data_IF_135131598812
#
_entry.id   IF_135131598812
#
_cell.length_a   1.000
_cell.length_b   1.000
_cell.length_c   1.000
_cell.angle_alpha   90.00
_cell.angle_beta   90.00
_cell.angle_gamma   90.00
#
_symmetry.space_group_name_H-M   'P 1'
#
loop_
_entity.id
_entity.type
_entity.pdbx_description
1 polymer ?
#
# COMPACT_ATOMS: atom_id res chain seq x y z
N UNK A 1 -42.79 29.36 100.34
CA UNK A 1 -41.33 29.76 100.47
C UNK A 1 -40.96 30.67 99.17
N UNK A 2 -40.37 31.57 98.81
CA UNK A 2 -40.80 32.41 97.62
C UNK A 2 -40.48 32.13 96.04
N UNK A 3 -41.41 32.52 95.20
CA UNK A 3 -40.67 33.40 94.25
C UNK A 3 -40.15 32.44 92.80
N UNK A 4 -40.54 33.12 91.78
CA UNK A 4 -41.25 34.27 90.63
C UNK A 4 -41.55 33.65 89.59
N UNK A 5 -42.48 33.90 88.72
CA UNK A 5 -42.46 33.86 87.24
C UNK A 5 -41.64 35.15 86.57
N UNK A 6 -41.34 34.35 84.88
CA UNK A 6 -40.70 34.99 84.24
C UNK A 6 -41.02 34.26 82.84
N UNK A 7 -42.53 34.95 82.24
CA UNK A 7 -42.56 34.20 80.84
C UNK A 7 -41.66 34.76 79.91
N UNK A 8 -41.29 34.23 78.50
CA UNK A 8 -41.21 34.61 77.19
C UNK A 8 -41.88 33.82 76.90
N UNK A 9 -42.29 34.49 75.20
CA UNK A 9 -43.05 33.97 74.31
C UNK A 9 -42.45 33.70 73.00
N UNK A 10 -42.85 32.67 72.37
CA UNK A 10 -42.27 31.93 70.90
C UNK A 10 -42.13 33.64 70.09
N UNK A 11 -40.99 33.21 69.26
CA UNK A 11 -40.39 33.43 68.20
C UNK A 11 -39.77 32.48 67.56
N UNK A 12 -40.33 31.30 66.70
CA UNK A 12 -39.39 30.18 66.03
C UNK A 12 -39.39 31.21 64.44
N UNK A 13 -38.24 31.64 64.47
CA UNK A 13 -37.79 32.02 63.28
C UNK A 13 -37.98 30.61 61.73
N UNK A 14 -38.12 30.60 61.32
CA UNK A 14 -37.89 29.64 60.56
C UNK A 14 -37.36 30.94 59.59
N UNK A 15 -36.01 29.70 59.20
CA UNK A 15 -34.71 30.07 58.58
C UNK A 15 -35.32 29.59 57.08
N UNK A 16 -35.84 30.11 56.38
CA UNK A 16 -36.14 29.92 55.01
C UNK A 16 -34.57 29.95 54.49
N UNK A 17 -33.77 28.51 53.95
CA UNK A 17 -32.95 28.29 52.82
C UNK A 17 -33.32 28.15 51.64
N UNK A 18 -33.17 29.55 51.13
CA UNK A 18 -32.88 29.76 49.33
C UNK A 18 -32.14 28.99 48.68
N UNK A 19 -32.11 27.77 49.14
CA UNK A 19 -31.35 27.79 47.94
C UNK A 19 -31.26 28.14 46.74
N UNK A 20 -30.13 29.26 46.38
CA UNK A 20 -29.65 29.92 45.26
C UNK A 20 -29.01 28.69 45.00
N UNK A 21 -29.93 27.85 44.04
CA UNK A 21 -29.74 27.37 42.44
C UNK A 21 -28.70 28.72 41.48
N UNK A 22 -27.00 28.12 41.97
CA UNK A 22 -26.39 28.25 41.37
C UNK A 22 -26.43 27.89 39.73
N UNK A 23 -27.05 28.44 39.04
CA UNK A 23 -27.40 27.74 37.44
C UNK A 23 -25.85 27.76 37.05
N UNK A 24 -25.05 26.77 37.31
CA UNK A 24 -23.80 26.70 36.33
C UNK A 24 -24.93 26.76 35.24
N UNK A 25 -24.72 27.60 33.53
CA UNK A 25 -25.08 27.75 32.66
C UNK A 25 -24.02 27.25 32.06
N UNK A 26 -24.32 25.93 32.02
CA UNK A 26 -23.71 25.35 30.95
C UNK A 26 -24.31 26.49 29.67
N UNK A 27 -23.49 27.14 29.09
CA UNK A 27 -23.54 27.06 27.71
C UNK A 27 -23.27 26.39 26.58
N UNK A 28 -24.40 25.46 26.45
CA UNK A 28 -24.70 24.95 25.61
C UNK A 28 -25.78 25.84 24.17
N UNK A 29 -24.90 26.71 24.07
CA UNK A 29 -25.14 27.42 22.42
C UNK A 29 -24.79 25.97 21.27
N UNK A 30 -25.59 25.96 20.98
CA UNK A 30 -24.93 24.78 19.76
C UNK A 30 -24.17 26.17 19.01
N UNK A 31 -22.78 25.42 19.23
CA UNK A 31 -21.71 25.40 18.06
C UNK A 31 -22.12 25.20 16.66
N UNK A 32 -23.00 26.31 15.81
CA UNK A 32 -23.44 26.36 14.65
C UNK A 32 -21.94 25.91 13.84
N UNK A 33 -21.80 24.82 12.84
CA UNK A 33 -20.96 24.33 12.07
C UNK A 33 -20.09 25.86 11.66
N UNK A 34 -19.75 26.34 11.66
CA UNK A 34 -18.47 27.78 11.14
C UNK A 34 -17.45 26.99 11.18
N UNK A 35 -16.44 26.22 11.66
CA UNK A 35 -15.32 25.62 11.61
C UNK A 35 -15.37 24.61 11.01
N UNK A 36 -16.46 23.89 10.36
CA UNK A 36 -16.10 22.78 9.13
C UNK A 36 -16.81 23.61 8.24
N UNK A 37 -17.40 24.67 8.14
CA UNK A 37 -17.27 25.24 6.85
C UNK A 37 -15.91 26.07 6.08
N UNK A 38 -15.61 26.61 6.97
CA UNK A 38 -13.91 27.05 6.63
C UNK A 38 -12.78 26.31 6.63
N UNK A 39 -12.84 24.56 6.99
CA UNK A 39 -12.03 23.82 6.90
C UNK A 39 -12.50 23.49 4.93
N UNK A 40 -14.11 23.15 4.65
CA UNK A 40 -14.28 23.01 3.15
C UNK A 40 -13.84 23.36 2.89
N UNK A 41 -14.16 25.29 2.63
CA UNK A 41 -13.48 26.56 2.17
C UNK A 41 -11.83 25.94 1.90
N UNK A 42 -11.53 26.16 2.57
CA UNK A 42 -9.84 25.64 2.20
C UNK A 42 -8.96 24.68 1.59
N UNK A 43 -10.33 23.47 1.78
CA UNK A 43 -9.88 22.17 0.94
C UNK A 43 -11.03 22.57 -0.56
N UNK A 44 -11.97 23.29 -0.96
CA UNK A 44 -12.53 23.33 -1.93
C UNK A 44 -11.53 24.56 -2.95
N UNK A 45 -10.93 25.14 -2.03
CA UNK A 45 -9.80 26.20 -2.76
C UNK A 45 -8.54 25.79 -3.11
N UNK A 46 -8.24 24.67 -2.76
CA UNK A 46 -6.76 24.51 -3.14
C UNK A 46 -7.26 23.15 -4.40
N UNK A 47 -8.68 22.52 -4.25
CA UNK A 47 -8.78 21.15 -5.24
C UNK A 47 -9.28 21.88 -6.54
N UNK A 48 -9.98 23.19 -6.40
CA UNK A 48 -9.76 24.23 -7.64
C UNK A 48 -9.01 24.93 -8.01
N UNK A 49 -7.31 24.93 -7.57
CA UNK A 49 -6.05 25.53 -8.60
C UNK A 49 -6.25 24.64 -9.70
N UNK A 50 -6.12 25.29 -10.89
CA UNK A 50 -6.38 24.90 -12.17
C UNK A 50 -4.53 24.43 -12.46
N UNK A 51 -4.76 23.27 -12.16
CA UNK A 51 -3.20 22.65 -12.65
C UNK A 51 -3.02 21.79 -14.00
N UNK A 52 -4.11 22.12 -14.95
CA UNK A 52 -3.79 21.38 -16.24
C UNK A 52 -5.17 19.77 -16.15
N UNK A 53 -4.62 19.00 -16.79
CA UNK A 53 -5.43 17.89 -17.00
C UNK A 53 -3.47 16.53 -16.42
N UNK A 54 -3.08 17.63 -16.18
CA UNK A 54 -1.41 17.11 -16.38
C UNK A 54 -0.77 17.54 -14.53
N UNK A 55 -1.22 18.00 -13.53
CA UNK A 55 -0.90 18.25 -12.31
C UNK A 55 -2.02 18.02 -11.03
N UNK A 56 -2.01 18.77 -9.94
CA UNK A 56 -2.66 18.54 -9.10
C UNK A 56 -2.11 19.56 -7.65
N UNK A 57 -3.05 20.30 -7.11
CA UNK A 57 -2.14 20.61 -6.20
C UNK A 57 -2.74 20.43 -4.30
N UNK A 58 -2.03 20.10 -3.06
CA UNK A 58 -2.66 19.56 -2.15
C UNK A 58 -2.20 21.03 -1.43
N UNK A 59 -3.10 20.62 -0.12
CA UNK A 59 -3.34 21.84 1.02
C UNK A 59 -2.03 22.45 1.26
N UNK A 60 -0.64 20.94 1.70
CA UNK A 60 0.47 21.29 2.54
C UNK A 60 1.49 21.29 1.35
N UNK A 61 1.31 21.80 -0.07
CA UNK A 61 1.71 21.91 -1.21
C UNK A 61 3.01 23.16 -0.86
N UNK A 62 3.68 23.51 -1.49
CA UNK A 62 5.31 24.19 -1.69
C UNK A 62 4.29 25.53 -1.86
N UNK A 63 4.28 26.82 -1.29
CA UNK A 63 3.57 28.34 -1.58
C UNK A 63 5.16 28.79 -1.96
N UNK A 64 4.89 28.96 -3.25
CA UNK A 64 5.86 29.88 -3.68
C UNK A 64 6.06 31.27 -3.79
N UNK A 65 7.55 31.99 -3.39
CA UNK A 65 7.59 33.33 -3.06
C UNK A 65 6.58 34.04 -3.82
N UNK A 66 5.46 34.68 -3.12
CA UNK A 66 4.95 35.89 -3.88
C UNK A 66 3.12 35.42 -4.15
N UNK A 67 3.05 34.08 -4.06
CA UNK A 67 2.00 33.60 -3.75
C UNK A 67 1.04 33.13 -2.59
N UNK A 68 -0.39 33.10 -2.56
CA UNK A 68 -0.77 32.86 -1.19
C UNK A 68 -1.05 31.35 -1.62
N UNK A 69 -1.61 30.70 -2.54
CA UNK A 69 -2.31 29.31 -2.86
C UNK A 69 -1.24 28.58 -2.67
N UNK A 70 -0.88 27.24 -3.06
CA UNK A 70 0.21 26.18 -3.05
C UNK A 70 0.33 26.04 -4.13
N UNK A 71 1.58 25.64 -4.97
CA UNK A 71 1.82 25.52 -6.23
C UNK A 71 1.54 23.98 -6.77
N UNK A 72 1.28 24.21 -8.21
CA UNK A 72 0.67 22.45 -9.05
C UNK A 72 1.85 21.81 -9.00
N UNK A 73 1.76 20.60 -8.06
CA UNK A 73 2.40 19.31 -8.38
C UNK A 73 2.09 18.74 -10.25
N UNK A 74 3.18 18.55 -10.26
CA UNK A 74 2.62 18.12 -12.46
C UNK A 74 3.05 16.86 -12.43
N UNK A 75 2.52 15.88 -13.13
CA UNK A 75 2.93 14.67 -13.17
C UNK A 75 4.47 14.43 -14.26
N UNK A 76 5.14 13.71 -14.55
CA UNK A 76 6.38 13.45 -15.15
C UNK A 76 6.29 14.05 -16.14
N UNK A 77 7.07 14.93 -17.06
CA UNK A 77 7.21 15.18 -18.25
C UNK A 77 6.37 16.35 -18.32
N UNK A 78 5.81 17.02 -17.35
CA UNK A 78 5.23 18.54 -17.26
C UNK A 78 5.47 19.67 -16.65
N UNK A 79 5.55 20.77 -17.10
CA UNK A 79 6.26 21.51 -15.74
C UNK A 79 5.33 22.89 -16.39
N UNK A 80 5.45 24.42 -15.85
CA UNK A 80 4.85 25.48 -15.70
C UNK A 80 4.01 25.03 -14.50
N UNK A 81 3.04 26.67 -13.85
CA UNK A 81 2.80 26.68 -13.10
C UNK A 81 1.14 25.91 -12.91
N UNK A 82 0.89 25.63 -14.37
CA UNK A 82 -0.33 24.84 -14.14
C UNK A 82 -0.38 23.75 -15.17
N UNK A 83 1.30 23.36 -14.71
CA UNK A 83 1.28 21.68 -15.32
C UNK A 83 0.83 21.86 -16.98
N UNK A 84 0.83 22.75 -17.81
CA UNK A 84 0.31 22.33 -18.88
C UNK A 84 1.72 22.72 -20.58
N UNK A 85 3.11 22.92 -19.85
CA UNK A 85 4.45 22.61 -20.52
C UNK A 85 4.76 21.36 -20.82
N UNK A 86 4.77 20.78 -21.72
CA UNK A 86 4.86 19.27 -22.06
C UNK A 86 6.85 19.27 -22.43
N UNK A 87 7.46 18.45 -21.31
CA UNK A 87 8.95 18.62 -21.41
C UNK A 87 9.33 17.69 -22.96
N UNK A 88 9.65 17.45 -23.90
CA UNK A 88 9.69 16.97 -25.18
C UNK A 88 11.18 15.73 -24.86
N UNK A 89 12.34 16.19 -24.07
CA UNK A 89 13.95 15.22 -24.13
C UNK A 89 13.33 14.73 -22.50
N UNK A 90 12.05 14.34 -22.07
CA UNK A 90 11.65 14.06 -20.93
C UNK A 90 12.13 12.63 -20.26
N UNK A 91 12.96 12.21 -19.58
CA UNK A 91 13.12 10.81 -18.91
C UNK A 91 12.09 10.68 -18.44
N UNK A 92 11.27 9.42 -18.67
CA UNK A 92 10.36 8.78 -18.01
C UNK A 92 10.34 7.94 -17.06
N UNK A 93 10.43 7.90 -15.49
CA UNK A 93 10.43 7.05 -14.82
C UNK A 93 9.29 6.55 -14.14
N UNK A 94 9.73 5.13 -14.90
CA UNK A 94 8.73 4.12 -14.17
C UNK A 94 9.42 3.42 -13.11
N UNK A 95 10.84 3.58 -12.59
CA UNK A 95 11.18 2.94 -10.94
C UNK A 95 10.09 2.53 -10.25
N UNK A 96 9.47 3.22 -9.92
CA UNK A 96 8.33 3.19 -8.73
C UNK A 96 6.63 2.58 -8.71
N UNK A 97 6.39 1.78 -8.45
CA UNK A 97 4.82 1.20 -8.27
C UNK A 97 4.03 2.07 -7.53
N UNK A 98 3.98 3.14 -7.85
CA UNK A 98 2.80 3.82 -7.82
C UNK A 98 1.29 3.66 -8.59
N UNK A 99 0.23 4.08 -7.19
CA UNK A 99 -1.06 3.35 -8.54
C UNK A 99 -1.70 4.67 -9.11
N UNK A 100 -1.11 5.35 -9.69
CA UNK A 100 -1.64 6.89 -10.10
C UNK A 100 -2.42 7.11 -10.86
N UNK A 101 -2.55 5.33 -11.74
CA UNK A 101 -3.62 5.14 -12.49
C UNK A 101 -5.17 5.40 -11.43
N UNK A 102 -5.21 5.15 -10.65
CA UNK A 102 -5.89 5.28 -9.45
C UNK A 102 -6.73 6.38 -9.08
N UNK A 103 -5.84 7.24 -8.98
CA UNK A 103 -6.44 9.14 -8.77
C UNK A 103 -7.52 9.34 -8.80
N UNK A 104 -7.71 9.07 -11.04
CA UNK A 104 -9.49 9.80 -11.36
C UNK A 104 -10.56 9.19 -10.83
N UNK A 105 -10.26 7.83 -10.27
CA UNK A 105 -11.48 7.14 -9.60
C UNK A 105 -11.67 8.13 -7.84
N UNK A 106 -10.48 7.87 -7.73
CA UNK A 106 -10.66 8.70 -6.06
C UNK A 106 -10.98 9.79 -6.04
N UNK A 107 -10.89 10.84 -7.40
CA UNK A 107 -11.16 12.06 -7.47
C UNK A 107 -12.83 12.39 -7.85
N UNK A 108 -13.36 11.34 -8.25
CA UNK A 108 -14.73 11.00 -8.35
C UNK A 108 -15.92 10.48 -7.05
N UNK A 109 -14.80 9.71 -6.19
CA UNK A 109 -15.45 9.10 -4.98
C UNK A 109 -15.59 10.04 -4.11
N UNK A 110 -16.94 9.50 -3.11
CA UNK A 110 -17.74 10.27 -1.82
C UNK A 110 -16.31 9.84 -0.96
N UNK A 111 -14.96 10.13 -0.85
CA UNK A 111 -13.91 9.62 -0.14
C UNK A 111 -13.32 10.36 1.11
N UNK A 112 -13.59 11.91 0.59
CA UNK A 112 -13.44 13.05 1.63
C UNK A 112 -13.77 12.65 2.87
N UNK A 113 -13.02 13.14 4.29
CA UNK A 113 -13.22 13.55 5.74
C UNK A 113 -12.77 13.90 6.49
N UNK A 114 -13.58 15.01 6.79
CA UNK A 114 -13.19 16.04 8.19
C UNK A 114 -12.83 15.39 9.10
N UNK A 115 -11.49 15.72 9.71
CA UNK A 115 -10.46 15.44 10.93
C UNK A 115 -10.84 16.76 11.65
N UNK A 116 -11.43 16.62 13.12
CA UNK A 116 -11.49 17.41 14.03
C UNK A 116 -10.20 17.35 14.93
N UNK A 117 -10.01 18.74 15.36
CA UNK A 117 -8.40 19.17 15.49
C UNK A 117 -8.36 18.24 17.09
N UNK A 118 -9.31 18.06 18.08
CA UNK A 118 -9.62 16.66 18.98
C UNK A 118 -9.46 15.52 18.75
N UNK A 119 -9.63 15.07 17.12
CA UNK A 119 -9.50 13.59 16.73
C UNK A 119 -9.01 12.59 17.45
N UNK A 120 -9.02 11.89 18.37
CA UNK A 120 -8.30 10.54 18.94
C UNK A 120 -6.99 10.93 19.67
N UNK A 121 -6.91 11.94 20.17
CA UNK A 121 -5.69 12.83 20.91
C UNK A 121 -4.58 11.62 21.61
N UNK A 122 -5.91 10.49 22.47
CA UNK A 122 -5.21 9.87 23.32
C UNK A 122 -4.38 8.83 22.35
N UNK A 123 -2.95 7.52 23.29
CA UNK A 123 -2.22 6.91 22.75
C UNK A 123 -3.47 5.51 22.26
N UNK A 124 -4.11 5.28 22.63
CA UNK A 124 -5.41 3.69 22.86
C UNK A 124 -6.81 4.26 23.04
N UNK A 125 -7.35 3.34 22.14
CA UNK A 125 -8.92 3.35 22.16
C UNK A 125 -9.21 3.11 23.24
N UNK A 126 -10.40 2.78 23.71
CA UNK A 126 -11.34 2.73 25.01
C UNK A 126 -11.48 1.49 25.12
N UNK A 127 -10.99 0.29 24.26
CA UNK A 127 -10.67 -1.30 25.16
C UNK A 127 -9.26 -1.65 25.09
N UNK A 128 -8.14 -0.09 25.10
CA UNK A 128 -6.92 -0.25 25.64
C UNK A 128 -5.96 -0.32 24.57
N UNK A 129 -6.69 -1.03 23.00
CA UNK A 129 -5.67 -1.39 22.17
C UNK A 129 -5.73 -0.13 21.00
N UNK A 130 -4.66 -0.83 20.64
CA UNK A 130 -4.15 0.16 19.09
C UNK A 130 -4.84 0.65 17.83
N UNK A 131 -5.59 -0.27 17.82
CA UNK A 131 -6.25 -0.81 16.22
C UNK A 131 -8.12 -0.14 16.30
N UNK A 132 -8.38 0.56 15.99
CA UNK A 132 -9.91 0.67 14.99
C UNK A 132 -11.04 -0.96 14.98
N UNK A 133 -11.81 -1.53 15.59
CA UNK A 133 -12.29 -2.18 15.89
C UNK A 133 -13.37 -2.57 14.34
N UNK A 134 -13.80 -1.16 14.46
CA UNK A 134 -14.62 -0.70 13.01
C UNK A 134 -13.55 -1.03 12.15
N UNK A 135 -12.92 -0.39 11.77
CA UNK A 135 -11.86 -1.03 10.40
C UNK A 135 -10.93 -2.55 10.15
N UNK A 136 -10.96 -3.15 11.52
CA UNK A 136 -10.77 -4.60 11.70
C UNK A 136 -11.81 -5.11 10.95
N UNK A 137 -13.63 -4.74 11.41
CA UNK A 137 -14.16 -4.84 10.72
C UNK A 137 -14.52 -5.44 8.84
N UNK A 138 -14.24 -3.50 8.25
CA UNK A 138 -14.06 -3.61 7.33
C UNK A 138 -13.32 -4.18 6.49
N UNK A 139 -11.56 -4.59 7.17
CA UNK A 139 -11.01 -4.92 6.50
C UNK A 139 -11.50 -6.84 6.25
N UNK A 140 -12.25 -7.19 7.50
CA UNK A 140 -12.72 -8.57 7.17
C UNK A 140 -13.92 -8.39 6.12
N UNK A 141 -14.79 -7.49 6.04
CA UNK A 141 -16.06 -7.35 4.98
C UNK A 141 -15.64 -6.83 3.58
N UNK A 142 -14.72 -6.67 3.84
CA UNK A 142 -13.39 -6.55 1.84
C UNK A 142 -13.36 -7.87 1.44
N UNK A 143 -12.36 -8.64 2.53
CA UNK A 143 -11.94 -9.74 2.44
C UNK A 143 -12.87 -10.72 1.51
N UNK A 144 -14.33 -11.15 2.27
CA UNK A 144 -15.25 -11.61 2.25
C UNK A 144 -16.12 -11.30 0.59
N UNK A 145 -16.15 -10.21 0.55
CA UNK A 145 -16.84 -9.23 -0.37
C UNK A 145 -16.13 -9.95 -1.77
N UNK A 146 -14.34 -9.77 -1.58
CA UNK A 146 -13.62 -9.79 -2.92
C UNK A 146 -13.40 -11.55 -3.12
N UNK A 147 -13.59 -12.82 -2.06
CA UNK A 147 -13.42 -13.97 -2.37
C UNK A 147 -11.67 -14.19 -2.00
N UNK A 148 -10.89 -13.45 -1.42
CA UNK A 148 -9.39 -12.90 -1.75
C UNK A 148 -8.14 -13.55 -0.81
N UNK A 149 -9.03 -13.93 0.67
CA UNK A 149 -8.31 -14.18 2.08
C UNK A 149 -9.78 -14.83 2.94
N UNK A 150 -9.68 -16.11 3.72
CA UNK A 150 -10.02 -16.19 4.87
C UNK A 150 -9.76 -15.75 5.88
N UNK A 151 -10.73 -14.94 6.60
CA UNK A 151 -10.27 -14.31 8.06
C UNK A 151 -11.22 -14.51 9.30
N UNK A 152 -12.08 -15.69 8.96
CA UNK A 152 -12.34 -15.99 9.83
C UNK A 152 -12.02 -16.64 10.79
N UNK A 153 -12.06 -16.94 12.40
CA UNK A 153 -11.25 -17.17 13.10
C UNK A 153 -9.73 -16.80 13.16
N UNK A 154 -8.81 -15.59 12.27
CA UNK A 154 -7.82 -15.46 12.32
C UNK A 154 -7.79 -13.34 13.20
N UNK A 155 -6.56 -13.60 13.43
CA UNK A 155 -6.12 -11.78 14.24
C UNK A 155 -6.04 -10.98 13.10
N UNK A 156 -5.71 -10.17 13.23
CA UNK A 156 -5.68 -8.87 12.40
C UNK A 156 -4.61 -7.33 13.27
N UNK A 157 -3.25 -7.51 12.40
CA UNK A 157 -2.61 -6.41 13.04
C UNK A 157 -2.06 -5.29 12.07
N UNK A 158 -1.92 -4.22 12.64
CA UNK A 158 -1.84 -2.92 11.51
C UNK A 158 -0.61 -2.95 11.28
N UNK A 159 -0.11 -2.20 10.31
CA UNK A 159 1.50 -1.33 10.17
C UNK A 159 1.49 -0.58 9.52
N UNK A 160 2.07 0.26 9.64
CA UNK A 160 2.64 1.51 8.82
C UNK A 160 3.14 1.11 7.60
N UNK A 161 2.41 0.60 7.15
CA UNK A 161 2.57 -0.36 5.73
C UNK A 161 3.19 -1.42 5.34
N UNK A 162 2.71 -2.45 5.30
CA UNK A 162 3.17 -4.07 4.94
C UNK A 162 4.54 -4.20 4.76
N UNK A 163 5.48 -2.85 4.78
CA UNK A 163 6.85 -2.33 4.95
C UNK A 163 7.28 -3.08 6.46
N UNK A 164 6.56 -2.37 7.28
CA UNK A 164 6.63 -2.48 8.88
C UNK A 164 6.32 -3.98 9.52
N UNK A 165 5.02 -4.60 8.45
CA UNK A 165 4.70 -5.67 8.94
C UNK A 165 5.54 -6.80 9.10
N UNK A 166 6.71 -7.03 7.33
CA UNK A 166 7.26 -7.57 7.05
C UNK A 166 8.12 -7.74 8.27
N UNK A 167 9.59 -6.72 8.50
CA UNK A 167 9.65 -7.04 9.36
C UNK A 167 9.58 -7.67 10.85
N UNK A 168 7.95 -7.09 11.22
CA UNK A 168 7.61 -7.78 12.33
C UNK A 168 7.59 -9.33 12.47
N UNK A 169 6.92 -9.68 11.38
CA UNK A 169 6.97 -11.31 10.88
C UNK A 169 8.15 -11.72 11.37
N UNK A 170 9.31 -11.61 10.43
CA UNK A 170 10.57 -12.14 10.58
C UNK A 170 11.00 -12.02 11.99
N UNK A 171 10.83 -10.76 12.63
CA UNK A 171 10.87 -10.70 14.49
C UNK A 171 10.13 -11.73 14.82
N UNK A 172 8.66 -12.18 15.05
CA UNK A 172 8.01 -12.69 15.41
C UNK A 172 8.51 -14.58 15.07
N UNK A 173 8.62 -14.57 13.98
CA UNK A 173 8.96 -16.02 13.64
C UNK A 173 10.71 -16.50 13.96
N UNK A 174 11.18 -15.67 14.28
CA UNK A 174 12.20 -15.82 14.39
C UNK A 174 12.28 -16.50 15.98
N UNK A 175 13.28 -17.38 16.44
CA UNK A 175 13.26 -18.07 17.23
C UNK A 175 14.01 -17.46 18.03
N UNK A 176 14.67 -16.65 19.17
CA UNK A 176 15.61 -16.64 20.36
C UNK A 176 16.13 -17.75 21.05
N UNK A 177 16.77 -18.40 19.75
CA UNK A 177 17.73 -19.42 20.44
C UNK A 177 19.32 -19.24 20.46
N UNK A 178 19.86 -19.51 21.12
CA UNK A 178 21.35 -19.54 20.97
C UNK A 178 22.59 -20.16 20.28
N UNK A 179 21.36 -21.21 19.51
CA UNK A 179 22.57 -21.64 18.73
C UNK A 179 22.69 -21.69 17.38
N UNK A 180 21.81 -20.76 16.16
CA UNK A 180 21.82 -20.19 15.48
C UNK A 180 20.78 -19.39 14.77
N UNK A 181 20.93 -18.42 14.15
CA UNK A 181 19.86 -17.70 13.35
C UNK A 181 18.88 -18.55 12.67
N UNK A 182 17.28 -17.84 12.29
CA UNK A 182 16.89 -18.35 11.11
C UNK A 182 16.99 -17.81 10.02
N UNK A 183 16.95 -18.47 8.90
CA UNK A 183 17.51 -18.43 7.45
C UNK A 183 16.41 -17.56 7.08
N UNK A 184 16.53 -16.70 6.32
CA UNK A 184 15.44 -15.84 6.10
C UNK A 184 15.67 -15.73 4.00
N UNK A 185 14.70 -16.36 3.05
CA UNK A 185 14.78 -16.61 1.53
C UNK A 185 13.94 -15.88 1.19
N UNK A 186 13.94 -15.75 -0.04
CA UNK A 186 12.87 -15.30 -1.15
C UNK A 186 13.33 -16.31 -2.24
N UNK A 187 12.21 -17.00 -3.40
CA UNK A 187 12.18 -17.22 -4.96
C UNK A 187 12.85 -16.19 -6.14
N UNK A 188 14.30 -16.40 -6.14
CA UNK A 188 13.74 -15.15 -7.07
C UNK A 188 13.50 -15.51 -8.96
N UNK A 189 12.58 -14.19 -9.11
CA UNK A 189 13.33 -13.09 -8.94
C UNK A 189 12.52 -12.55 -7.83
N UNK A 190 12.48 -12.05 -6.51
CA UNK A 190 12.20 -11.48 -5.50
C UNK A 190 11.99 -9.91 -5.09
N UNK A 191 11.03 -9.47 -4.61
CA UNK A 191 10.64 -8.12 -3.78
C UNK A 191 12.27 -7.46 -3.83
N UNK A 192 12.86 -6.91 -4.04
CA UNK A 192 14.49 -6.38 -3.12
C UNK A 192 14.68 -6.48 -1.49
N UNK A 193 13.49 -5.33 -1.27
CA UNK A 193 13.20 -5.14 -0.04
C UNK A 193 13.45 -6.40 1.08
N UNK A 194 13.07 -7.39 1.01
CA UNK A 194 13.18 -8.42 1.51
C UNK A 194 14.55 -8.74 1.97
N UNK A 195 15.79 -8.90 0.54
CA UNK A 195 17.45 -8.45 1.03
C UNK A 195 17.19 -7.36 2.00
N UNK A 196 17.13 -6.08 1.57
CA UNK A 196 17.26 -4.87 1.85
C UNK A 196 17.48 -4.51 3.32
N UNK A 197 15.98 -4.88 3.52
CA UNK A 197 15.42 -4.73 5.11
C UNK A 197 15.87 -5.61 6.32
N UNK A 198 16.13 -6.98 5.87
CA UNK A 198 16.51 -8.18 6.83
C UNK A 198 17.74 -7.58 7.11
N UNK A 199 18.79 -7.23 5.98
CA UNK A 199 20.24 -7.20 6.55
C UNK A 199 20.13 -5.95 6.78
N UNK A 200 19.32 -4.76 6.60
CA UNK A 200 19.44 -3.36 7.69
C UNK A 200 19.22 -3.53 8.67
N UNK A 201 18.34 -4.40 9.63
CA UNK A 201 18.04 -4.57 10.77
C UNK A 201 19.09 -5.29 11.55
N UNK A 202 19.95 -6.05 10.75
CA UNK A 202 20.93 -6.49 11.07
C UNK A 202 21.11 -7.47 13.04
N UNK A 203 19.72 -8.11 12.67
CA UNK A 203 19.53 -9.11 14.22
C UNK A 203 20.40 -10.15 13.99
N UNK A 204 20.85 -10.65 15.27
CA UNK A 204 21.55 -11.97 15.31
C UNK A 204 20.39 -13.61 15.76
N UNK A 205 18.99 -12.70 15.45
CA UNK A 205 18.28 -13.89 15.50
C UNK A 205 17.88 -14.58 13.88
N UNK A 206 17.85 -13.21 12.97
CA UNK A 206 17.76 -13.90 11.41
C UNK A 206 18.96 -13.73 10.55
N UNK A 207 18.85 -13.85 9.51
CA UNK A 207 19.77 -13.52 8.42
C UNK A 207 18.95 -13.84 6.94
N UNK A 208 19.29 -13.04 6.16
CA UNK A 208 19.19 -13.24 4.92
C UNK A 208 19.58 -14.39 4.14
N UNK A 209 19.64 -15.20 3.61
CA UNK A 209 20.06 -16.40 2.54
C UNK A 209 19.76 -16.55 1.13
N UNK A 210 19.72 -15.67 0.94
CA UNK A 210 19.13 -15.14 -0.88
C UNK A 210 18.09 -16.61 -1.32
N UNK A 211 18.15 -16.97 -2.14
CA UNK A 211 17.53 -17.68 -3.32
C UNK A 211 16.81 -19.12 -2.87
N UNK A 212 15.69 -19.38 -2.51
CA UNK A 212 15.09 -20.50 -1.79
C UNK A 212 15.31 -21.70 -2.45
N UNK A 213 15.36 -21.62 -4.01
CA UNK A 213 15.75 -22.20 -5.03
C UNK A 213 17.03 -23.06 -4.66
N UNK A 214 18.03 -22.56 -3.63
CA UNK A 214 19.36 -23.34 -3.63
C UNK A 214 19.20 -24.21 -2.25
N UNK A 215 18.02 -24.42 -1.22
CA UNK A 215 17.48 -24.57 -0.22
C UNK A 215 16.75 -25.80 -0.42
N UNK A 216 15.90 -26.22 -1.85
CA UNK A 216 15.45 -27.84 -1.81
C UNK A 216 15.83 -28.79 -1.10
N UNK A 217 17.24 -29.03 -1.37
CA UNK A 217 17.18 -30.67 -1.53
C UNK A 217 19.09 -30.69 -0.39
N UNK A 218 18.41 -29.56 0.93
CA UNK A 218 19.42 -29.85 2.10
C UNK A 218 19.04 -30.96 2.56
N UNK A 219 20.46 -31.63 3.01
CA UNK A 219 20.28 -33.50 3.44
C UNK A 219 20.13 -32.82 5.24
N UNK A 220 20.76 -31.57 5.90
CA UNK A 220 19.78 -31.10 7.50
C UNK A 220 18.79 -30.07 7.77
N UNK A 221 17.60 -30.63 7.67
CA UNK A 221 16.32 -30.14 7.67
C UNK A 221 15.78 -29.97 8.78
N UNK A 222 16.30 -31.51 9.80
CA UNK A 222 16.14 -31.13 11.19
C UNK A 222 16.52 -29.72 11.99
N UNK A 223 17.90 -29.22 11.86
CA UNK A 223 18.46 -28.08 12.26
C UNK A 223 18.63 -26.90 12.29
N UNK A 224 17.80 -26.76 10.54
CA UNK A 224 17.72 -25.46 10.34
C UNK A 224 16.51 -24.74 10.04
N UNK A 225 15.96 -23.59 10.17
CA UNK A 225 14.64 -22.85 10.39
C UNK A 225 14.69 -22.03 9.31
N UNK A 226 13.74 -21.98 8.50
CA UNK A 226 13.66 -21.32 7.24
C UNK A 226 12.48 -20.12 7.69
N UNK A 227 12.56 -19.22 7.54
CA UNK A 227 11.61 -18.20 6.83
C UNK A 227 11.59 -17.66 5.45
N UNK A 228 10.61 -18.18 4.61
CA UNK A 228 10.43 -17.42 3.07
C UNK A 228 9.52 -16.83 2.95
N UNK A 229 9.87 -16.11 2.29
CA UNK A 229 8.80 -14.80 1.73
C UNK A 229 8.33 -15.17 0.50
N UNK A 230 6.91 -14.97 0.39
CA UNK A 230 6.33 -15.71 -0.91
C UNK A 230 5.44 -14.61 -1.13
N UNK A 231 5.61 -13.84 -2.31
CA UNK A 231 5.19 -13.11 -2.90
C UNK A 231 4.15 -13.58 -3.92
N UNK A 232 2.67 -13.24 -3.78
CA UNK A 232 1.34 -14.12 -4.65
C UNK A 232 0.38 -12.99 -4.74
N UNK A 233 0.22 -12.26 -6.23
CA UNK A 233 1.74 -12.32 -6.96
C UNK A 233 3.04 -11.74 -7.06
N UNK A 234 3.72 -12.34 -7.49
CA UNK A 234 5.20 -12.09 -7.28
C UNK A 234 4.93 -10.82 -7.87
N UNK A 235 6.17 -10.14 -7.33
CA UNK A 235 7.36 -8.42 -8.06
C UNK A 235 8.42 -8.87 -8.25
N UNK A 236 8.47 -9.06 -9.50
CA UNK A 236 8.19 -8.40 -10.88
C UNK A 236 6.95 -9.12 -11.81
N UNK A 237 7.21 -10.26 -11.61
CA UNK A 237 6.74 -11.00 -12.88
C UNK A 237 5.04 -11.17 -12.25
N UNK A 238 4.14 -10.85 -11.47
CA UNK A 238 2.42 -10.95 -11.04
C UNK A 238 2.29 -12.58 -11.18
N UNK A 239 3.08 -13.85 -11.12
CA UNK A 239 2.91 -14.73 -11.11
C UNK A 239 2.34 -15.29 -9.54
N UNK A 240 1.17 -16.14 -9.74
CA UNK A 240 0.90 -16.58 -8.46
C UNK A 240 1.39 -18.01 -7.91
N UNK A 241 2.02 -17.92 -6.78
CA UNK A 241 3.58 -18.57 -6.49
C UNK A 241 2.76 -19.47 -4.67
N UNK A 242 3.18 -20.80 -4.83
CA UNK A 242 3.34 -21.05 -3.34
C UNK A 242 4.70 -21.07 -2.70
N UNK A 243 4.76 -21.11 -1.24
CA UNK A 243 5.88 -21.79 -0.73
C UNK A 243 6.83 -22.99 -1.19
N UNK A 244 8.00 -22.98 -1.19
CA UNK A 244 8.77 -23.51 -1.83
C UNK A 244 9.02 -24.73 -0.61
N UNK A 245 9.23 -24.08 0.61
CA UNK A 245 9.88 -25.15 1.55
C UNK A 245 8.53 -25.43 2.50
N UNK A 246 8.80 -26.93 2.69
CA UNK A 246 7.98 -27.62 3.37
C UNK A 246 8.49 -28.45 4.54
N UNK A 247 9.83 -28.11 4.95
CA UNK A 247 10.20 -28.87 6.18
C UNK A 247 9.63 -28.30 7.63
N UNK A 248 9.50 -29.37 8.70
CA UNK A 248 8.33 -29.00 10.32
C UNK A 248 8.76 -27.66 10.74
N UNK A 249 10.14 -27.38 10.56
CA UNK A 249 10.31 -25.75 11.27
C UNK A 249 10.23 -24.74 10.24
N UNK A 250 9.83 -24.94 8.63
CA UNK A 250 9.82 -23.43 7.95
C UNK A 250 8.53 -22.95 7.86
N UNK A 251 9.06 -21.60 8.02
CA UNK A 251 7.80 -20.71 8.19
C UNK A 251 7.88 -20.15 7.06
N UNK A 252 6.02 -19.51 6.74
CA UNK A 252 6.06 -18.93 5.44
C UNK A 252 5.85 -17.39 5.98
N UNK A 253 5.68 -16.78 5.39
CA UNK A 253 5.21 -14.87 5.18
C UNK A 253 4.88 -14.46 3.89
N UNK A 254 3.75 -14.94 3.48
CA UNK A 254 2.71 -14.46 2.31
C UNK A 254 2.65 -12.96 2.45
N UNK A 255 3.33 -12.49 1.22
CA UNK A 255 3.02 -11.11 0.38
C UNK A 255 1.96 -11.08 -0.47
N UNK A 256 0.74 -11.04 -0.12
CA UNK A 256 -0.40 -10.71 -1.11
C UNK A 256 -0.84 -9.22 -1.64
N UNK A 257 0.41 -8.16 -1.65
CA UNK A 257 0.27 -6.82 -1.90
C UNK A 257 -0.76 -6.49 -3.34
N UNK A 258 -0.53 -7.54 -4.35
CA UNK A 258 -0.90 -7.97 -5.27
C UNK A 258 -2.17 -8.62 -5.63
N UNK A 259 -2.50 -9.34 -4.73
CA UNK A 259 -3.45 -10.63 -4.86
C UNK A 259 -5.43 -9.98 -4.80
N UNK A 260 -5.38 -8.43 -5.74
CA UNK A 260 -6.57 -8.41 -5.83
C UNK A 260 -6.78 -8.06 -7.39
N UNK A 261 -8.13 -8.35 -7.47
CA UNK A 261 -8.55 -8.66 -9.10
C UNK A 261 -8.24 -7.81 -10.20
N UNK A 262 -7.61 -6.79 -9.59
CA UNK A 262 -7.32 -5.35 -11.13
C UNK A 262 -6.26 -5.90 -11.08
N UNK A 263 -5.15 -6.87 -10.42
CA UNK A 263 -3.95 -7.47 -10.89
C UNK A 263 -3.95 -8.53 -11.22
N UNK A 264 -4.73 -9.89 -10.84
CA UNK A 264 -4.82 -11.01 -10.86
C UNK A 264 -5.71 -11.36 -10.81
N UNK A 265 -6.47 -12.82 -11.52
CA UNK A 265 -7.36 -13.58 -11.12
C UNK A 265 -7.34 -14.29 -9.61
N UNK A 266 -8.60 -14.00 -9.02
CA UNK A 266 -8.52 -14.50 -8.12
C UNK A 266 -9.32 -16.64 -7.96
N UNK A 267 -8.08 -17.39 -7.83
CA UNK A 267 -8.80 -18.61 -8.18
C UNK A 267 -8.93 -19.43 -7.13
N UNK A 268 -9.02 -18.82 -5.61
CA UNK A 268 -9.68 -19.14 -4.19
C UNK A 268 -8.99 -17.87 -3.01
N UNK A 269 -10.03 -18.27 -2.36
CA UNK A 269 -9.41 -17.41 -1.05
C UNK A 269 -7.81 -17.74 -0.41
N UNK A 270 -7.14 -16.56 0.21
CA UNK A 270 -5.98 -17.44 0.33
C UNK A 270 -5.79 -17.95 1.62
N UNK A 271 -5.50 -18.63 2.01
CA UNK A 271 -5.77 -18.92 3.98
C UNK A 271 -4.59 -19.78 4.28
N UNK A 272 -3.33 -18.99 4.21
CA UNK A 272 -1.92 -19.42 5.09
C UNK A 272 -1.57 -18.63 6.25
N UNK A 273 -0.79 -19.06 6.70
CA UNK A 273 -0.66 -18.90 8.37
C UNK A 273 -0.51 -17.71 8.78
N UNK A 274 0.51 -16.74 7.66
CA UNK A 274 0.57 -15.32 7.89
C UNK A 274 0.28 -14.52 6.30
N UNK A 275 -0.82 -13.97 6.51
CA UNK A 275 -0.28 -13.11 4.93
C UNK A 275 -0.83 -11.75 5.64
N UNK A 276 0.28 -10.87 4.46
CA UNK A 276 0.20 -9.93 4.45
C UNK A 276 -0.15 -8.72 3.02
N UNK A 277 -1.05 -7.42 3.78
CA UNK A 277 -1.90 -6.97 2.69
C UNK A 277 -1.47 -5.64 2.62
N UNK A 278 -1.79 -4.57 1.69
CA UNK A 278 -1.37 -3.01 2.08
C UNK A 278 -2.58 -2.21 1.01
N UNK A 279 -3.16 -0.72 1.56
CA UNK A 279 -3.64 -0.05 1.18
C UNK A 279 -2.83 0.59 -0.45
N UNK A 280 -1.55 0.44 -0.17
CA UNK A 280 -0.21 0.89 -1.04
C UNK A 280 -0.70 0.37 -2.98
N UNK A 281 -1.43 -0.97 -2.79
CA UNK A 281 -1.48 -1.90 -4.02
C UNK A 281 -3.38 -2.37 -4.14
N UNK A 282 -3.80 -2.01 -3.19
CA UNK A 282 -5.36 -1.91 -2.91
C UNK A 282 -5.84 -0.69 -3.93
N UNK A 283 -5.81 0.66 -3.21
CA UNK A 283 -6.14 1.55 -3.82
C UNK A 283 -5.15 2.78 -3.71
N UNK A 284 -4.33 2.06 -3.83
CA UNK A 284 -3.05 3.08 -4.79
C UNK A 284 -3.06 4.65 -3.26
N UNK A 285 -3.23 4.70 -2.34
CA UNK A 285 -2.50 5.18 -1.09
C UNK A 285 -1.63 4.74 -0.85
N UNK A 286 -0.66 4.92 -1.19
CA UNK A 286 0.86 4.41 -0.98
C UNK A 286 1.57 5.47 0.14
N UNK A 287 1.12 7.06 -0.18
CA UNK A 287 1.58 7.71 1.22
C UNK A 287 0.75 7.15 2.52
N UNK A 288 -0.79 7.24 2.42
CA UNK A 288 -0.80 6.55 4.08
C UNK A 288 -0.29 5.55 4.99
N UNK A 289 0.69 4.77 4.23
CA UNK A 289 1.48 4.27 4.56
C UNK A 289 0.49 3.00 5.64
N UNK A 290 -0.59 2.56 4.92
CA UNK A 290 -1.49 1.42 5.89
C UNK A 290 -1.33 0.19 5.00
N UNK A 291 -1.19 -0.96 6.07
CA UNK A 291 -1.08 -2.45 5.86
C UNK A 291 -1.35 -3.03 6.95
N UNK A 292 -1.71 -4.30 6.62
CA UNK A 292 -2.74 -5.63 8.08
C UNK A 292 -1.71 -6.50 7.67
N UNK A 293 -1.94 -7.60 8.17
CA UNK A 293 -1.44 -8.79 8.55
C UNK A 293 -2.86 -10.07 9.02
N UNK A 294 -3.12 -10.87 8.24
CA UNK A 294 -3.71 -12.17 8.91
C UNK A 294 -3.24 -13.09 9.57
N UNK A 295 -3.74 -13.61 10.53
CA UNK A 295 -2.82 -14.58 11.28
C UNK A 295 -3.28 -15.15 12.04
N UNK A 296 -3.04 -16.85 11.68
CA UNK A 296 -3.54 -17.96 12.56
C UNK A 296 -3.43 -18.27 13.60
N UNK A 297 -2.01 -17.69 13.82
CA UNK A 297 -1.64 -18.00 15.37
C UNK A 297 -1.15 -17.45 16.66
N UNK A 298 -1.85 -17.04 17.22
CA UNK A 298 -2.14 -16.48 18.24
C UNK A 298 -0.66 -16.20 18.94
N UNK A 299 0.33 -16.42 19.27
CA UNK A 299 1.68 -16.59 20.12
C UNK A 299 2.10 -15.78 18.63
N UNK A 300 2.44 -16.24 17.42
CA UNK A 300 3.10 -15.13 16.48
C UNK A 300 2.50 -13.71 16.55
N UNK A 301 0.84 -13.54 17.02
CA UNK A 301 0.17 -12.07 16.80
C UNK A 301 0.25 -11.85 17.52
N UNK A 302 0.55 -12.15 18.89
CA UNK A 302 0.96 -11.38 19.73
C UNK A 302 2.17 -11.21 20.21
N UNK A 303 3.42 -11.40 19.54
CA UNK A 303 4.75 -11.22 19.15
C UNK A 303 4.77 -10.01 18.22
N UNK A 304 4.06 -9.91 17.18
CA UNK A 304 3.96 -8.89 16.46
C UNK A 304 3.71 -7.77 17.22
N UNK A 305 2.41 -7.83 17.63
CA UNK A 305 1.70 -6.48 18.34
C UNK A 305 2.87 -6.17 19.52
N UNK A 306 3.60 -6.51 20.43
CA UNK A 306 5.59 -5.96 20.81
C UNK A 306 5.73 -5.73 20.08
N UNK A 307 6.05 -6.11 18.56
CA UNK A 307 7.01 -5.08 17.88
C UNK A 307 6.74 -4.33 17.67
N UNK A 308 5.45 -4.16 17.01
CA UNK A 308 4.57 -3.04 16.62
C UNK A 308 4.35 -1.96 17.81
N UNK A 309 4.17 -2.13 19.04
CA UNK A 309 4.25 -1.08 20.34
C UNK A 309 5.69 -0.63 20.84
N UNK A 310 5.96 -1.61 20.51
CA UNK A 310 7.73 -1.08 20.84
C UNK A 310 8.34 -0.34 19.90
N UNK A 311 8.12 -0.59 18.77
CA UNK A 311 8.22 0.03 17.58
C UNK A 311 8.06 1.53 17.14
N UNK A 312 6.61 1.79 17.28
CA UNK A 312 5.52 2.64 16.73
C UNK A 312 4.90 3.07 17.83
N UNK A 313 4.43 1.99 18.65
CA UNK A 313 3.14 2.33 19.91
C UNK A 313 1.41 2.47 18.30
N UNK A 314 1.90 1.31 17.78
CA UNK A 314 0.25 1.48 16.71
C UNK A 314 0.78 2.18 15.99
N UNK A 315 0.01 2.38 15.26
CA UNK A 315 -0.37 3.39 13.54
C UNK A 315 -1.60 4.57 13.83
N UNK A 316 -0.87 5.41 13.21
CA UNK A 316 -1.58 6.67 13.10
C UNK A 316 -3.03 6.97 12.69
N UNK A 317 -3.96 7.61 14.04
CA UNK A 317 -5.32 7.27 13.95
C UNK A 317 -5.55 8.03 12.51
N UNK A 318 -5.18 9.15 12.18
CA UNK A 318 -5.39 9.38 10.74
C UNK A 318 -5.71 8.55 9.79
N UNK A 319 -4.72 7.87 10.09
CA UNK A 319 -3.89 6.88 8.69
C UNK A 319 -5.25 5.91 8.77
N UNK A 320 -6.13 5.23 10.25
CA UNK A 320 -6.81 4.12 10.31
C UNK A 320 -7.78 4.87 9.87
N UNK A 321 -8.48 6.37 10.09
CA UNK A 321 -9.80 6.86 9.76
C UNK A 321 -9.60 6.89 8.16
N UNK A 322 -8.34 7.04 7.81
CA UNK A 322 -8.51 7.18 6.32
C UNK A 322 -8.60 5.97 5.41
N UNK A 323 -8.26 4.70 6.13
CA UNK A 323 -8.38 3.67 5.80
C UNK A 323 -9.66 3.37 5.68
N UNK A 324 -10.55 3.69 6.67
CA UNK A 324 -11.66 2.83 7.14
C UNK A 324 -12.83 3.62 6.06
N UNK A 325 -12.15 4.97 5.76
CA UNK A 325 -13.30 6.05 4.89
C UNK A 325 -13.32 4.87 3.09
N UNK A 326 -11.76 4.63 3.02
CA UNK A 326 -11.75 4.27 1.65
C UNK A 326 -11.86 2.94 1.41
N UNK A 327 -12.14 1.60 2.45
CA UNK A 327 -12.71 0.84 2.66
C UNK A 327 -13.96 0.77 2.71
N UNK A 328 -14.49 2.06 3.54
CA UNK A 328 -16.03 2.20 3.10
C UNK A 328 -16.71 2.22 2.17
N UNK A 329 -15.67 3.14 0.71
CA UNK A 329 -15.93 3.39 -0.46
C UNK A 329 -15.77 2.07 -1.68
N UNK A 330 -15.10 1.37 -1.48
CA UNK A 330 -14.84 0.13 -1.93
C UNK A 330 -16.06 -0.68 -1.61
N UNK A 331 -16.79 -0.56 0.03
CA UNK A 331 -17.59 -1.42 0.01
C UNK A 331 -19.18 -1.21 -0.74
N UNK A 332 -19.25 -0.23 -0.94
CA UNK A 332 -20.65 0.50 -1.70
C UNK A 332 -21.14 -0.06 -2.43
N UNK A 333 -22.47 -0.44 -3.12
CA UNK A 333 -22.63 -1.45 -3.79
C UNK A 333 -22.67 -2.62 -3.71
N UNK A 334 -22.24 -3.60 -4.31
CA UNK A 334 -21.65 -5.15 -4.65
C UNK A 334 -20.15 -5.07 -4.04
N UNK A 335 -19.23 -3.70 -3.82
CA UNK A 335 -18.08 -3.88 -3.80
C UNK A 335 -17.01 -3.87 -4.95
N UNK A 336 -17.92 -3.87 -6.26
CA UNK A 336 -16.86 -4.52 -7.45
C UNK A 336 -16.71 -3.34 -8.30
N UNK A 337 -17.19 -2.29 -8.15
CA UNK A 337 -16.82 -0.93 -8.87
C UNK A 337 -15.48 -0.77 -9.53
N UNK A 338 -14.86 -0.29 -8.36
CA UNK A 338 -13.69 0.25 -8.20
C UNK A 338 -12.50 -1.28 -9.17
N UNK A 339 -12.82 -2.10 -8.41
CA UNK A 339 -11.74 -3.11 -9.74
C UNK A 339 -12.29 -3.46 -10.74
N UNK A 340 -13.80 -3.23 -10.86
CA UNK A 340 -13.78 -3.50 -12.45
C UNK A 340 -13.01 -2.52 -13.40
N UNK A 341 -13.26 -1.31 -12.94
CA UNK A 341 -12.98 0.19 -13.57
C UNK A 341 -11.46 -0.34 -13.77
N UNK A 342 -10.56 -0.27 -12.45
CA UNK A 342 -8.93 -0.51 -12.47
C UNK A 342 -8.54 -1.91 -13.50
N UNK A 343 -9.39 -3.15 -13.59
CA UNK A 343 -9.31 -4.08 -14.34
C UNK A 343 -9.27 -3.41 -15.49
N UNK A 344 -10.69 -2.95 -15.89
CA UNK A 344 -10.69 -2.42 -17.69
C UNK A 344 -9.27 -1.12 -18.17
N UNK A 345 -8.84 -0.77 -17.40
CA UNK A 345 -7.71 -0.03 -17.35
C UNK A 345 -6.16 -0.89 -17.45
N UNK A 346 -6.47 -1.73 -16.54
CA UNK A 346 -4.89 -2.82 -16.65
C UNK A 346 -4.93 -3.57 -17.57
N UNK A 347 -5.74 -4.23 -18.28
CA UNK A 347 -6.29 -5.16 -19.15
C UNK A 347 -5.79 -3.95 -20.60
N UNK A 348 -6.57 -2.68 -20.94
CA UNK A 348 -5.90 -1.87 -22.01
C UNK A 348 -4.40 -1.67 -22.36
N UNK A 349 -3.89 -1.39 -20.95
CA UNK A 349 -2.42 -1.22 -20.84
C UNK A 349 -1.46 -2.29 -21.17
N UNK A 350 -1.95 -3.47 -20.79
CA UNK A 350 -1.75 -4.56 -20.92
C UNK A 350 -1.36 -4.95 -22.60
N UNK A 351 -2.50 -5.50 -23.08
CA UNK A 351 -2.88 -5.19 -24.54
C UNK A 351 -2.03 -4.12 -25.36
N UNK A 352 -1.81 -2.75 -25.24
CA UNK A 352 -1.06 -2.18 -25.79
C UNK A 352 0.46 -2.85 -25.68
N UNK A 353 1.23 -2.99 -24.21
CA UNK A 353 2.54 -3.60 -24.19
C UNK A 353 2.71 -4.97 -25.34
N UNK A 354 1.50 -5.44 -25.36
CA UNK A 354 1.88 -6.91 -25.63
C UNK A 354 1.78 -6.73 -27.10
N UNK A 355 0.87 -5.52 -27.88
CA UNK A 355 1.04 -4.99 -29.44
C UNK A 355 2.62 -4.26 -29.75
N UNK A 356 2.91 -4.10 -28.92
CA UNK A 356 4.38 -2.92 -29.02
C UNK A 356 5.38 -4.42 -29.33
N UNK A 357 5.48 -4.94 -28.14
CA UNK A 357 6.04 -6.09 -27.93
C UNK A 357 6.18 -7.32 -28.99
N UNK A 358 4.81 -7.62 -29.26
CA UNK A 358 4.84 -8.89 -30.24
C UNK A 358 5.60 -8.50 -31.82
N UNK A 359 5.62 -6.91 -32.09
CA UNK A 359 6.64 -6.70 -32.94
C UNK A 359 8.42 -6.60 -32.91
N UNK A 360 8.86 -6.73 -31.79
CA UNK A 360 9.51 -6.52 -31.46
C UNK A 360 10.36 -8.44 -31.22
N UNK A 361 11.73 -8.56 -31.98
CA UNK A 361 12.61 -9.26 -31.41
C UNK A 361 13.92 -9.39 -30.48
N UNK A 362 14.46 -8.77 -30.28
CA UNK A 362 15.02 -7.61 -29.21
C UNK A 362 14.44 -7.98 -27.62
N UNK A 363 13.29 -7.56 -27.27
CA UNK A 363 12.57 -7.06 -25.98
C UNK A 363 11.86 -8.85 -26.28
N UNK A 364 10.98 -8.98 -25.04
CA UNK A 364 9.89 -9.84 -24.80
C UNK A 364 9.29 -9.38 -22.73
N UNK A 365 8.03 -9.71 -22.38
CA UNK A 365 7.67 -9.61 -21.79
C UNK A 365 7.49 -10.92 -21.17
N UNK A 366 7.07 -11.03 -19.60
CA UNK A 366 6.85 -12.59 -18.96
C UNK A 366 5.57 -12.97 -19.45
N UNK A 367 5.83 -14.17 -19.54
CA UNK A 367 4.39 -15.27 -19.88
C UNK A 367 3.75 -14.93 -18.47
N UNK A 368 2.52 -14.90 -19.01
CA UNK A 368 1.19 -14.94 -17.86
C UNK A 368 -0.31 -15.85 -18.42
N UNK A 369 -0.31 -16.60 -17.20
CA UNK A 369 -1.12 -17.75 -17.73
C UNK A 369 -2.68 -17.48 -17.57
N UNK A 370 -3.66 -18.01 -18.19
CA UNK A 370 -5.02 -18.16 -18.09
C UNK A 370 -5.23 -18.95 -16.75
N UNK A 371 -6.42 -18.13 -15.67
CA UNK A 371 -6.81 -18.81 -14.34
C UNK A 371 -8.27 -18.68 -14.46
N UNK A 372 -8.91 -19.44 -14.09
CA UNK A 372 -10.36 -18.97 -13.29
C UNK A 372 -10.25 -18.23 -12.65
N UNK A 373 -11.35 -16.85 -12.91
CA UNK A 373 -11.59 -15.73 -11.08
C UNK A 373 -12.73 -16.13 -10.40
N UNK A 374 -12.92 -16.99 -9.81
CA UNK A 374 -13.85 -16.14 -8.71
C UNK A 374 -14.18 -15.26 -8.43
N UNK A 375 -13.85 -14.07 -8.51
CA UNK A 375 -14.43 -12.75 -8.38
C UNK A 375 -15.38 -12.02 -9.85
N UNK A 376 -14.53 -12.45 -10.60
CA UNK A 376 -14.79 -12.03 -12.58
C UNK A 376 -15.82 -13.24 -12.83
N UNK A 377 -16.32 -14.58 -12.41
CA UNK A 377 -16.63 -15.72 -12.69
C UNK A 377 -16.15 -16.29 -14.22
N UNK A 378 -15.07 -15.72 -14.63
CA UNK A 378 -14.39 -16.51 -15.77
C UNK A 378 -13.27 -16.84 -15.97
N UNK A 379 -12.91 -17.31 -16.60
CA UNK A 379 -11.46 -17.91 -17.43
C UNK A 379 -10.71 -16.36 -17.83
N UNK A 380 -9.70 -15.66 -16.93
CA UNK A 380 -9.06 -14.15 -17.58
C UNK A 380 -7.71 -14.32 -17.24
N UNK A 381 -6.44 -13.88 -18.12
CA UNK A 381 -5.30 -13.53 -17.88
C UNK A 381 -4.72 -12.89 -16.72
N UNK A 382 -3.99 -12.36 -15.70
CA UNK A 382 -3.64 -11.70 -15.17
C UNK A 382 -3.17 -10.25 -15.84
N UNK A 383 -2.84 -9.19 -15.14
CA UNK A 383 -2.79 -7.75 -15.57
C UNK A 383 -1.72 -7.47 -14.20
N UNK A 384 -0.74 -7.90 -14.25
CA UNK A 384 0.34 -7.17 -13.22
C UNK A 384 0.68 -5.88 -13.28
N UNK A 385 1.09 -5.57 -11.82
CA UNK A 385 1.55 -4.06 -11.82
C UNK A 385 2.76 -3.32 -12.68
N UNK A 386 3.54 -4.69 -13.10
CA UNK A 386 4.48 -4.41 -13.54
C UNK A 386 4.92 -5.24 -14.99
N UNK A 387 5.49 -4.57 -16.18
CA UNK A 387 6.06 -5.36 -17.21
C UNK A 387 7.55 -6.16 -16.94
N UNK A 388 7.66 -6.68 -16.88
CA UNK A 388 9.20 -8.12 -16.62
C UNK A 388 9.88 -7.73 -18.10
N UNK A 389 10.29 -6.87 -18.42
CA UNK A 389 11.12 -6.51 -19.91
C UNK A 389 12.65 -7.48 -19.93
N UNK A 390 12.86 -8.60 -21.04
CA UNK A 390 13.85 -9.11 -21.14
C UNK A 390 14.51 -8.32 -22.32
N UNK A 391 15.66 -7.94 -22.54
CA UNK A 391 16.26 -8.07 -23.96
C UNK A 391 16.99 -9.56 -24.24
N UNK A 392 16.71 -10.18 -25.16
CA UNK A 392 16.64 -11.11 -25.85
C UNK A 392 17.91 -11.63 -26.73
N UNK A 393 18.61 -10.19 -27.02
CA UNK A 393 19.62 -10.85 -27.61
C UNK A 393 21.12 -10.67 -26.51
N UNK A 394 22.11 -11.64 -26.76
CA UNK A 394 22.97 -12.53 -25.79
C UNK A 394 23.99 -11.31 -25.67
N UNK A 395 24.54 -9.89 -26.46
CA UNK A 395 25.40 -8.95 -26.55
C UNK A 395 24.70 -7.93 -25.68
N UNK A 396 22.91 -7.57 -25.23
CA UNK A 396 22.82 -6.74 -24.56
C UNK A 396 22.83 -7.29 -23.12
N UNK A 397 24.11 -6.81 -22.24
CA UNK A 397 24.42 -7.28 -21.12
C UNK A 397 23.61 -6.52 -20.14
N UNK A 398 23.26 -4.92 -20.19
CA UNK A 398 22.92 -4.28 -19.42
C UNK A 398 21.54 -3.80 -20.42
N UNK A 399 20.06 -4.38 -19.62
CA UNK A 399 18.50 -4.06 -20.91
C UNK A 399 18.67 -2.40 -20.23
N UNK A 400 18.58 -1.99 -18.95
CA UNK A 400 18.09 -1.02 -18.71
C UNK A 400 18.92 -0.07 -19.19
N UNK A 401 20.44 0.26 -19.79
CA UNK A 401 21.04 1.17 -20.32
C UNK A 401 20.56 1.76 -21.80
N UNK A 402 19.94 0.37 -22.31
CA UNK A 402 19.31 0.41 -23.28
C UNK A 402 17.81 1.45 -23.45
N UNK A 403 17.12 1.28 -22.58
CA UNK A 403 16.00 1.69 -22.36
C UNK A 403 16.68 3.22 -21.99
N UNK A 404 17.58 3.65 -20.97
CA UNK A 404 17.84 4.96 -20.74
C UNK A 404 18.35 5.28 -22.05
N UNK A 405 18.78 5.13 -23.55
CA UNK A 405 19.12 5.46 -24.75
C UNK A 405 18.17 6.51 -25.27
N UNK A 406 16.71 5.94 -24.79
CA UNK A 406 15.38 6.58 -25.47
C UNK A 406 14.65 7.03 -24.05
N UNK A 407 15.32 7.45 -23.32
CA UNK A 407 14.87 8.13 -21.77
C UNK A 407 13.40 7.68 -21.11
N UNK A 408 13.68 6.18 -21.03
CA UNK A 408 13.26 5.30 -19.92
C UNK A 408 13.99 4.69 -18.67
N UNK A 409 13.74 5.38 -17.56
CA UNK A 409 14.58 4.54 -16.56
C UNK A 409 13.34 3.55 -16.16
N UNK A 410 14.18 2.47 -15.86
CA UNK A 410 12.92 1.20 -15.34
C UNK A 410 14.21 0.98 -13.98
N UNK A 411 13.39 -0.32 -13.20
CA UNK A 411 14.16 -1.21 -12.32
C UNK A 411 14.94 -2.42 -12.40
N UNK A 412 16.08 -2.17 -12.11
CA UNK A 412 17.54 -2.78 -13.00
C UNK A 412 17.28 -4.36 -12.61
N UNK A 413 17.11 -6.01 -13.15
CA UNK A 413 17.02 -7.17 -13.11
C UNK A 413 17.67 -7.57 -11.91
N UNK A 414 18.99 -6.75 -11.43
CA UNK A 414 20.01 -7.55 -10.57
C UNK A 414 19.38 -7.12 -9.31
N UNK A 415 18.71 -6.12 -8.89
CA UNK A 415 18.36 -6.08 -7.42
C UNK A 415 17.21 -6.66 -7.06
N UNK A 416 16.38 -7.42 -7.79
CA UNK A 416 15.35 -8.24 -7.96
C UNK A 416 16.39 -9.89 -7.74
N UNK A 417 17.09 -9.94 -7.86
CA UNK A 417 17.99 -11.04 -7.98
C UNK A 417 17.61 -11.78 -9.33
N UNK A 418 17.87 -11.43 -10.00
CA UNK A 418 17.85 -11.63 -11.92
C UNK A 418 19.00 -11.27 -12.36
N UNK A 419 19.06 -11.50 -13.88
CA UNK A 419 20.11 -10.85 -14.56
C UNK A 419 19.69 -9.24 -14.86
N UNK A 420 20.78 -9.17 -15.49
CA UNK A 420 20.59 -7.58 -15.84
C UNK A 420 20.28 -7.40 -17.31
N UNK A 421 19.96 -8.37 -17.87
CA UNK A 421 18.57 -8.19 -19.10
C UNK A 421 17.70 -7.65 -18.76
N UNK A 422 17.38 -8.41 -17.74
CA UNK A 422 15.72 -7.81 -17.04
C UNK A 422 15.79 -6.57 -16.43
N UNK A 423 14.31 -5.73 -16.83
CA UNK A 423 14.30 -4.54 -16.26
C UNK A 423 12.80 -4.86 -15.93
N UNK A 424 11.95 -4.21 -14.59
CA UNK A 424 10.92 -4.14 -14.14
C UNK A 424 10.62 -2.86 -14.69
N UNK A 425 9.13 -2.46 -15.03
CA UNK A 425 8.21 -1.18 -15.56
C UNK A 425 7.37 -1.30 -15.25
N UNK A 426 7.22 -0.22 -14.29
CA UNK A 426 6.04 -0.19 -13.35
C UNK A 426 5.40 0.70 -14.61
N UNK A 427 3.58 -0.06 -14.96
CA UNK A 427 2.45 0.27 -15.36
C UNK A 427 1.05 0.85 -15.10
N UNK A 428 1.62 1.13 -13.51
CA UNK A 428 0.58 1.58 -12.65
C UNK A 428 0.61 3.51 -12.53
N UNK A 429 1.59 4.18 -13.16
CA UNK A 429 1.36 5.36 -13.03
C UNK A 429 0.59 6.15 -13.76
N UNK A 430 0.60 7.33 -13.94
CA UNK A 430 -0.72 8.12 -14.53
C UNK A 430 -1.03 7.96 -15.96
N UNK A 431 -2.21 8.63 -16.47
CA UNK A 431 -2.04 8.43 -17.88
C UNK A 431 -1.09 9.12 -18.99
N UNK A 432 -0.30 9.89 -18.15
CA UNK A 432 0.64 10.90 -18.74
C UNK A 432 1.78 9.68 -18.91
N UNK A 433 2.60 9.31 -17.85
CA UNK A 433 3.56 8.40 -18.07
C UNK A 433 3.20 7.20 -18.75
N UNK A 434 2.28 6.51 -18.76
CA UNK A 434 2.18 5.44 -19.20
C UNK A 434 1.48 5.79 -21.12
N UNK A 435 1.18 6.93 -21.14
CA UNK A 435 1.26 7.78 -22.61
C UNK A 435 2.92 7.88 -22.71
N UNK A 436 3.66 8.68 -22.81
CA UNK A 436 5.14 8.48 -22.75
C UNK A 436 5.96 6.98 -22.66
N UNK A 437 5.70 6.48 -22.08
CA UNK A 437 6.35 5.04 -21.72
C UNK A 437 5.85 4.18 -22.70
N UNK A 438 4.85 4.32 -23.47
CA UNK A 438 4.16 3.51 -24.50
C UNK A 438 4.70 4.14 -26.05
N UNK A 439 4.54 5.55 -26.40
CA UNK A 439 5.21 5.95 -27.19
C UNK A 439 6.54 5.92 -27.38
N UNK A 440 7.40 5.66 -26.70
CA UNK A 440 8.99 5.59 -26.26
C UNK A 440 9.15 4.42 -26.66
N UNK A 441 8.68 3.11 -26.05
CA UNK A 441 8.59 1.70 -26.30
C UNK A 441 8.15 1.76 -28.13
N UNK A 442 7.26 2.22 -28.27
CA UNK A 442 6.93 2.14 -30.13
C UNK A 442 8.30 2.53 -30.73
N UNK A 443 8.31 3.30 -30.93
CA UNK A 443 9.83 4.14 -31.37
C UNK A 443 10.75 3.22 -30.74
N UNK A 444 11.27 2.73 -30.02
CA UNK A 444 12.51 2.16 -29.91
C UNK A 444 12.04 0.65 -30.64
N UNK A 445 10.78 -0.14 -30.70
CA UNK A 445 10.46 -1.14 -31.41
C UNK A 445 11.03 -1.24 -32.91
N UNK A 446 9.89 0.09 -33.27
CA UNK A 446 10.75 0.89 -34.77
C UNK A 446 11.34 0.85 -35.48
N UNK A 447 12.29 1.44 -34.73
CA UNK A 447 13.56 1.53 -35.01
C UNK A 447 14.75 0.39 -35.35
N UNK A 448 14.08 -0.88 -34.35
CA UNK A 448 14.77 -2.55 -34.80
C UNK A 448 14.37 -2.66 -36.16
N UNK A 449 12.92 -2.76 -37.08
CA UNK A 449 13.10 -2.94 -38.25
C UNK A 449 13.69 -2.11 -39.15
N UNK A 450 14.04 -0.74 -38.91
CA UNK A 450 14.76 0.26 -39.89
C UNK A 450 16.11 -0.05 -39.82
N UNK A 451 17.04 -0.47 -38.86
CA UNK A 451 18.73 -0.70 -38.74
C UNK A 451 18.53 -1.88 -37.85
N UNK A 452 18.73 -2.83 -37.90
CA UNK A 452 18.95 -3.99 -37.14
C UNK A 452 20.45 -4.03 -36.20
N UNK A 453 20.75 -3.27 -36.33
CA UNK A 453 22.59 -2.79 -36.08
C UNK A 453 22.79 -1.12 -35.42
N UNK A 454 21.94 -0.63 -35.19
CA UNK A 454 22.06 0.91 -34.99
C UNK A 454 21.80 1.12 -33.11
N UNK A 455 21.02 0.29 -32.67
CA UNK A 455 21.13 -0.24 -30.89
C UNK A 455 22.72 -0.69 -30.69
N UNK A 456 23.68 -1.25 -31.71
CA UNK A 456 24.76 -1.17 -31.26
C UNK A 456 25.99 0.13 -31.10
N UNK A 457 25.64 1.59 -30.83
CA UNK A 457 26.48 2.24 -31.24
C UNK A 457 26.77 3.03 -30.19
N UNK A 458 26.29 2.88 -28.89
CA UNK A 458 26.73 3.22 -27.72
C UNK A 458 27.32 2.50 -26.37
N UNK A 459 27.99 1.58 -27.02
CA UNK A 459 28.76 0.28 -26.13
C UNK A 459 30.11 1.83 -25.65
#
# INVERSE_FOLDING_TARGET
MMAKRRNEIHYVTIMIVLCSSSNSLVCGGEWEGTWRRRVAEEDEAVTTIACSEHGRAYLDGLILDGNIQPACECNQCYSGSHCSNFLSDCVVDVTRGNLYFLEPFWMQAKSAILVSGWHRMGYSYSDDSYMSQLLVQYIKKLHITLGNAITEERYIIFGSGSTQLLNAAVYALSTNSSLSPSKVVATAPYFPMYRTQTQFFNSKDYRFEGDTSSWKNISDRSSTRFIEFVASPTNPEGKLTDGVLHGPNDKTIYDHAYYWPHFTPIPSPANEDLMLFTISKLTGHAGSRFGWAIIKDEAIYKKMLTYIELNTVGVSRDTQLRALKLLNVLLEGDGREMFQIAYAIMKNRWTRLEQIMSKSKHFSLQELYPHYCTFFQRVRVSTPAHAWLKCERQQDMNCNEILKTVGINGHEGSVFGADNRHVRLSITGSQDEFEILINKLTNLVAKEYMDPNLINLHN
#
